data_IF_559080718496
#
_entry.id   IF_559080718496
#
_cell.length_a   1.000
_cell.length_b   1.000
_cell.length_c   1.000
_cell.angle_alpha   90.00
_cell.angle_beta   90.00
_cell.angle_gamma   90.00
#
_symmetry.space_group_name_H-M   'P 1'
#
loop_
_entity.id
_entity.type
_entity.pdbx_description
1 polymer ?
#
# COMPACT_ATOMS: atom_id res chain seq x y z
N UNK A 1 71.59 -6.29 -3.56
CA UNK A 1 71.93 -7.32 -4.06
C UNK A 1 71.42 -8.35 -4.68
N UNK A 2 72.42 -8.84 -5.98
CA UNK A 2 71.77 -10.07 -6.35
C UNK A 2 70.89 -10.74 -6.98
N UNK A 3 69.88 -10.63 -7.97
CA UNK A 3 70.57 -11.14 -9.29
C UNK A 3 70.00 -12.86 -9.22
N UNK A 4 68.64 -13.57 -9.99
CA UNK A 4 69.26 -14.62 -10.84
C UNK A 4 67.88 -15.07 -11.94
N UNK A 5 67.57 -14.78 -13.15
CA UNK A 5 67.51 -15.55 -14.26
C UNK A 5 66.31 -16.82 -14.37
N UNK A 6 65.94 -16.93 -14.71
CA UNK A 6 64.82 -18.05 -15.11
C UNK A 6 63.90 -18.01 -16.51
N UNK A 7 64.47 -17.81 -17.59
CA UNK A 7 63.67 -18.57 -19.02
C UNK A 7 63.13 -19.57 -19.26
N UNK A 8 62.40 -20.22 -19.11
CA UNK A 8 61.86 -21.53 -20.50
C UNK A 8 60.58 -21.28 -20.64
N UNK A 9 60.03 -21.07 -22.45
CA UNK A 9 59.55 -21.73 -22.67
C UNK A 9 58.81 -23.26 -22.73
N UNK A 10 57.77 -23.73 -23.04
CA UNK A 10 57.58 -24.82 -23.87
C UNK A 10 55.99 -24.41 -24.67
N UNK A 11 55.34 -24.65 -25.75
CA UNK A 11 54.45 -24.99 -26.46
C UNK A 11 53.93 -25.82 -26.20
N UNK A 12 52.07 -26.14 -26.44
CA UNK A 12 51.60 -27.16 -26.93
C UNK A 12 50.23 -27.01 -26.66
N UNK A 13 49.60 -27.75 -27.32
CA UNK A 13 48.51 -28.56 -28.03
C UNK A 13 46.98 -28.15 -27.53
N UNK A 14 46.11 -27.62 -28.79
CA UNK A 14 44.94 -27.77 -28.54
C UNK A 14 44.62 -29.23 -28.32
N UNK A 15 43.27 -28.91 -27.61
CA UNK A 15 42.50 -29.97 -27.77
C UNK A 15 40.75 -29.71 -27.75
N UNK A 16 40.03 -30.21 -28.58
CA UNK A 16 38.74 -30.33 -29.17
C UNK A 16 38.08 -30.64 -28.19
N UNK A 17 37.43 -30.72 -27.08
CA UNK A 17 36.62 -31.62 -26.36
C UNK A 17 35.17 -31.12 -26.69
N UNK A 18 34.37 -31.39 -27.47
CA UNK A 18 32.70 -31.50 -27.82
C UNK A 18 32.61 -32.42 -26.40
N UNK A 19 32.02 -31.63 -25.36
CA UNK A 19 31.03 -32.53 -23.91
C UNK A 19 29.81 -32.17 -24.45
N UNK A 20 29.17 -33.28 -24.92
CA UNK A 20 27.50 -33.43 -24.80
C UNK A 20 27.27 -33.03 -23.40
N UNK A 21 26.43 -32.23 -23.34
CA UNK A 21 25.43 -31.87 -21.83
C UNK A 21 24.28 -32.78 -21.98
N UNK A 22 23.41 -33.19 -20.53
CA UNK A 22 22.82 -33.93 -20.89
C UNK A 22 21.09 -33.28 -21.08
N UNK A 23 20.79 -33.54 -22.04
CA UNK A 23 19.30 -32.62 -21.93
C UNK A 23 18.45 -33.42 -20.30
N UNK A 24 18.40 -32.96 -19.31
CA UNK A 24 17.15 -32.91 -18.46
C UNK A 24 17.80 -31.44 -16.95
N UNK A 25 16.71 -31.18 -16.20
CA UNK A 25 15.54 -31.06 -16.27
C UNK A 25 14.73 -29.78 -16.18
N UNK A 26 13.41 -30.02 -16.41
CA UNK A 26 12.44 -28.60 -16.71
C UNK A 26 12.31 -27.82 -15.28
N UNK A 27 12.89 -26.49 -15.28
CA UNK A 27 12.22 -25.64 -14.51
C UNK A 27 11.01 -25.88 -14.37
N UNK A 28 10.59 -26.40 -13.13
CA UNK A 28 9.33 -26.14 -13.20
C UNK A 28 8.88 -24.83 -12.46
N UNK A 29 7.89 -24.39 -13.31
CA UNK A 29 7.88 -22.88 -12.61
C UNK A 29 7.23 -23.37 -11.02
N UNK A 30 8.45 -22.08 -10.76
CA UNK A 30 8.22 -21.64 -9.20
C UNK A 30 6.53 -21.12 -9.43
N UNK A 31 6.01 -21.67 -8.52
CA UNK A 31 4.28 -21.00 -8.69
C UNK A 31 4.61 -20.37 -7.19
N UNK A 32 5.01 -19.02 -7.52
CA UNK A 32 5.10 -17.95 -6.45
C UNK A 32 3.25 -18.15 -5.71
N UNK A 33 3.82 -18.45 -4.49
CA UNK A 33 2.76 -18.11 -3.25
C UNK A 33 2.50 -16.31 -3.51
N UNK A 34 1.47 -15.76 -4.57
CA UNK A 34 1.13 -14.62 -4.65
C UNK A 34 0.12 -14.61 -3.52
N UNK A 35 0.76 -14.21 -2.09
CA UNK A 35 -0.28 -13.92 -1.36
C UNK A 35 -1.73 -13.71 -2.02
N UNK A 36 -3.21 -13.59 -1.19
CA UNK A 36 -4.03 -13.33 -1.62
C UNK A 36 -4.35 -11.64 -2.00
N UNK A 37 -4.24 -11.42 -3.41
CA UNK A 37 -4.27 -9.38 -3.65
C UNK A 37 -4.82 -9.08 -1.88
N UNK A 38 -6.06 -9.61 -1.22
CA UNK A 38 -6.28 -9.01 0.10
C UNK A 38 -6.22 -9.66 1.22
N UNK A 39 -5.46 -9.45 1.97
CA UNK A 39 -5.93 -10.07 3.43
C UNK A 39 -7.03 -10.14 4.12
N UNK A 40 -7.59 -11.65 4.40
CA UNK A 40 -9.15 -11.53 4.99
C UNK A 40 -9.09 -10.75 6.45
N UNK A 41 -7.97 -10.61 7.08
CA UNK A 41 -8.01 -9.81 8.28
C UNK A 41 -8.27 -8.47 8.36
N UNK A 42 -7.61 -7.64 6.88
CA UNK A 42 -7.95 -6.51 6.76
C UNK A 42 -9.40 -6.52 5.93
N UNK A 43 -10.13 -7.17 4.98
CA UNK A 43 -11.12 -6.96 4.77
C UNK A 43 -11.92 -7.68 5.86
N UNK A 44 -11.87 -8.00 6.83
CA UNK A 44 -13.20 -8.33 8.07
C UNK A 44 -13.14 -7.24 8.81
N UNK A 45 -11.82 -6.23 9.21
CA UNK A 45 -11.47 -5.01 10.05
C UNK A 45 -12.42 -3.80 9.34
N UNK A 46 -12.41 -4.01 7.97
CA UNK A 46 -13.00 -3.02 6.98
C UNK A 46 -14.07 -3.23 6.93
N UNK A 47 -14.77 -3.78 7.19
CA UNK A 47 -16.16 -4.42 6.89
C UNK A 47 -16.53 -4.51 7.79
N UNK A 48 -16.53 -4.84 9.93
CA UNK A 48 -16.33 -4.22 10.69
C UNK A 48 -16.24 -2.91 11.78
N UNK A 49 -15.79 -2.37 10.54
CA UNK A 49 -15.18 -1.10 11.22
C UNK A 49 -16.46 0.05 12.32
N UNK A 50 -16.00 0.79 12.83
CA UNK A 50 -16.20 1.58 13.82
C UNK A 50 -16.09 3.15 13.76
N UNK A 51 -15.92 3.31 12.18
CA UNK A 51 -16.36 4.44 12.02
C UNK A 51 -15.04 5.36 11.34
N UNK A 52 -15.07 6.46 10.42
CA UNK A 52 -13.88 7.07 10.28
C UNK A 52 -13.96 8.46 10.45
N UNK A 53 -12.79 9.16 10.80
CA UNK A 53 -12.44 10.46 11.54
C UNK A 53 -11.59 11.14 10.29
N UNK A 54 -11.55 12.72 10.51
CA UNK A 54 -10.44 13.55 10.02
C UNK A 54 -10.24 14.33 11.52
N UNK A 55 -8.81 14.54 11.72
CA UNK A 55 -8.31 15.45 12.82
C UNK A 55 -8.79 16.58 12.79
N UNK A 56 -8.97 17.66 12.14
CA UNK A 56 -9.72 19.03 11.71
C UNK A 56 -11.16 18.92 12.07
N UNK A 57 -11.69 17.74 11.97
CA UNK A 57 -13.28 17.42 12.63
C UNK A 57 -13.83 17.46 14.17
N UNK A 58 -13.23 15.94 14.25
CA UNK A 58 -13.70 15.81 15.65
C UNK A 58 -13.17 14.04 15.19
N UNK A 59 -12.16 13.84 16.93
CA UNK A 59 -12.13 12.43 17.24
C UNK A 59 -12.67 11.63 17.49
N UNK A 60 -14.03 12.01 18.52
CA UNK A 60 -14.94 11.69 19.40
C UNK A 60 -15.60 10.89 18.77
N UNK A 61 -16.36 11.99 17.75
CA UNK A 61 -17.40 11.43 16.48
C UNK A 61 -17.29 11.34 15.71
N UNK A 62 -17.23 10.15 15.27
CA UNK A 62 -16.58 9.50 14.19
C UNK A 62 -17.90 9.57 12.84
N UNK A 63 -17.33 9.56 11.72
CA UNK A 63 -18.32 9.61 10.40
C UNK A 63 -18.23 7.88 10.12
N UNK A 64 -18.93 7.65 9.17
CA UNK A 64 -19.27 6.14 8.74
C UNK A 64 -18.53 5.78 7.56
N UNK A 65 -17.79 4.48 7.86
CA UNK A 65 -17.04 4.14 6.55
C UNK A 65 -18.19 2.66 6.14
N UNK A 66 -18.41 2.07 4.73
CA UNK A 66 -18.71 0.93 4.50
C UNK A 66 -17.71 0.25 3.25
N UNK A 67 -17.74 -0.90 3.57
CA UNK A 67 -17.18 -1.86 2.77
C UNK A 67 -18.13 -2.72 2.27
N UNK A 68 -17.96 -2.73 0.82
CA UNK A 68 -19.26 -3.59 -0.25
C UNK A 68 -18.25 -4.28 -0.88
N UNK A 69 -18.55 -5.82 -0.89
CA UNK A 69 -18.01 -6.60 -2.08
C UNK A 69 -18.91 -6.44 -3.14
N UNK A 70 -19.04 -6.51 -4.43
CA UNK A 70 -19.43 -6.90 -5.81
C UNK A 70 -18.49 -7.67 -6.38
N UNK A 71 -19.30 -8.82 -7.52
CA UNK A 71 -18.40 -9.38 -8.34
C UNK A 71 -16.86 -9.76 -7.92
N UNK A 72 -16.20 -9.80 -6.51
CA UNK A 72 -15.52 -10.32 -6.08
C UNK A 72 -14.20 -8.82 -6.15
N UNK A 73 -14.89 -7.22 -6.40
CA UNK A 73 -14.26 -6.26 -6.24
C UNK A 73 -14.42 -5.45 -5.25
N UNK A 74 -13.94 -5.00 -4.30
CA UNK A 74 -14.26 -4.21 -3.00
C UNK A 74 -14.25 -2.68 -3.15
N UNK A 75 -15.51 -2.00 -3.02
CA UNK A 75 -15.49 -0.72 -2.60
C UNK A 75 -15.58 -0.28 -1.32
N UNK A 76 -14.80 0.63 -0.93
CA UNK A 76 -14.78 1.21 0.44
C UNK A 76 -15.30 2.48 0.18
N UNK A 77 -16.95 3.11 0.54
CA UNK A 77 -16.92 4.51 0.89
C UNK A 77 -17.12 4.92 2.22
N UNK A 78 -17.01 6.47 2.44
CA UNK A 78 -17.35 6.45 4.08
C UNK A 78 -17.10 8.61 3.85
N UNK A 79 -17.07 8.76 5.12
CA UNK A 79 -17.11 10.36 5.29
C UNK A 79 -17.86 10.43 6.67
N UNK A 80 -17.04 11.99 7.30
CA UNK A 80 -17.00 13.07 8.34
C UNK A 80 -17.65 14.11 8.36
N UNK A 81 -18.80 14.07 8.79
CA UNK A 81 -19.17 15.89 8.65
C UNK A 81 -19.26 16.94 10.55
N UNK A 82 -18.33 17.55 10.21
CA UNK A 82 -17.70 18.42 11.42
C UNK A 82 -19.88 18.64 12.39
N UNK A 83 -19.83 18.61 13.67
CA UNK A 83 -20.54 18.66 14.34
C UNK A 83 -21.81 20.20 13.81
N UNK A 84 -21.06 21.26 13.14
CA UNK A 84 -21.77 22.28 12.78
C UNK A 84 -21.81 22.78 11.21
N UNK A 85 -21.81 21.22 10.88
CA UNK A 85 -22.23 20.96 9.25
C UNK A 85 -21.05 21.77 7.90
N UNK A 86 -19.76 21.98 8.47
CA UNK A 86 -19.41 23.16 7.66
C UNK A 86 -18.04 22.21 7.16
N UNK A 87 -17.23 21.42 7.99
CA UNK A 87 -16.00 20.35 7.86
C UNK A 87 -16.44 18.85 7.52
N UNK A 88 -15.55 18.63 6.40
CA UNK A 88 -16.62 17.53 5.63
C UNK A 88 -14.94 16.54 5.29
N UNK A 89 -15.40 15.51 5.64
CA UNK A 89 -14.74 14.40 5.01
C UNK A 89 -15.25 13.89 3.52
N UNK A 90 -14.81 13.18 2.63
CA UNK A 90 -15.43 12.26 2.19
C UNK A 90 -14.43 11.21 1.24
N UNK A 91 -14.50 9.68 0.69
CA UNK A 91 -13.99 9.16 0.61
C UNK A 91 -15.19 8.09 -0.08
N UNK A 92 -14.19 7.45 -1.81
CA UNK A 92 -15.51 6.90 -2.58
C UNK A 92 -14.23 6.09 -3.44
N UNK A 93 -14.20 4.84 -3.55
CA UNK A 93 -13.28 4.09 -4.28
C UNK A 93 -13.11 2.33 -4.30
N UNK A 94 -12.24 1.96 -4.41
CA UNK A 94 -11.45 0.62 -4.41
C UNK A 94 -10.67 -0.03 -3.20
N UNK A 95 -10.65 -0.65 -2.54
CA UNK A 95 -9.66 -1.41 -2.13
C UNK A 95 -8.89 -2.75 -2.93
N UNK A 96 -7.52 -2.10 -3.40
CA UNK A 96 -7.49 -2.60 -4.84
C UNK A 96 -6.27 -3.81 -4.15
N UNK A 97 -5.87 -4.02 -3.03
CA UNK A 97 -5.01 -5.09 -2.15
C UNK A 97 -4.80 -4.76 -1.05
N UNK A 98 -4.41 -5.36 -0.30
CA UNK A 98 -4.15 -5.32 1.54
C UNK A 98 -3.69 -6.28 1.85
N UNK A 99 -2.73 -6.12 2.51
CA UNK A 99 -1.87 -6.96 3.59
C UNK A 99 -2.56 -6.99 4.78
N UNK A 100 -2.11 -7.65 6.26
CA UNK A 100 -2.71 -7.91 7.33
C UNK A 100 -2.80 -6.36 8.46
N UNK A 101 -1.40 -5.47 8.22
CA UNK A 101 -1.72 -4.25 8.95
C UNK A 101 -2.20 -2.96 7.79
N UNK A 102 -1.79 -3.12 6.60
CA UNK A 102 -2.36 -1.93 5.72
C UNK A 102 -3.25 -2.92 4.54
N UNK A 103 -3.68 -1.25 3.39
CA UNK A 103 -4.57 -1.63 2.25
C UNK A 103 -3.83 -0.23 1.47
N UNK A 104 -4.35 -0.93 0.47
CA UNK A 104 -4.36 0.52 -1.22
C UNK A 104 -5.23 0.71 -1.46
N UNK A 105 -5.67 1.56 -1.52
CA UNK A 105 -7.36 2.45 -2.19
C UNK A 105 -6.93 3.34 -3.00
N UNK A 106 -7.77 2.95 -3.96
CA UNK A 106 -7.96 3.76 -5.41
C UNK A 106 -9.22 4.39 -5.75
N UNK A 107 -8.79 5.66 -5.25
CA UNK A 107 -10.65 6.43 -5.51
C UNK A 107 -10.50 7.89 -4.96
N UNK A 108 -11.39 8.41 -5.00
CA UNK A 108 -11.45 9.90 -4.25
C UNK A 108 -11.28 9.93 -2.98
N UNK A 109 -10.54 10.82 -2.17
CA UNK A 109 -10.29 11.64 -1.11
C UNK A 109 -10.71 13.40 -1.16
N UNK A 110 -12.02 13.26 -0.60
CA UNK A 110 -11.99 15.06 -0.34
C UNK A 110 -12.37 15.78 1.07
N UNK A 111 -11.97 16.87 1.02
CA UNK A 111 -12.04 17.72 2.37
C UNK A 111 -12.43 18.50 2.05
N UNK A 112 -13.38 19.21 2.38
CA UNK A 112 -13.98 20.66 2.28
C UNK A 112 -14.01 21.46 3.57
N UNK A 113 -13.97 22.92 3.80
CA UNK A 113 -13.64 23.75 4.67
C UNK A 113 -13.22 23.00 6.09
N UNK A 114 -12.63 22.87 6.22
CA UNK A 114 -11.58 22.12 7.26
C UNK A 114 -10.06 22.23 7.22
N UNK A 115 -9.36 22.81 8.07
CA UNK A 115 -9.84 23.44 9.45
C UNK A 115 -9.72 24.41 9.11
N UNK A 116 -9.79 25.53 7.90
CA UNK A 116 -10.35 27.29 7.42
C UNK A 116 -11.34 26.53 6.60
N UNK A 117 -12.67 27.69 6.84
CA UNK A 117 -13.42 27.65 5.58
C UNK A 117 -12.97 28.00 4.61
N UNK A 118 -13.13 27.36 3.16
CA UNK A 118 -13.51 27.38 2.05
C UNK A 118 -12.30 26.38 1.14
N UNK A 119 -11.07 25.94 2.30
CA UNK A 119 -10.41 24.98 2.15
C UNK A 119 -10.92 23.77 1.69
N UNK A 120 -10.32 23.26 0.18
CA UNK A 120 -11.12 22.55 -0.56
C UNK A 120 -9.84 21.56 -0.92
N UNK A 121 -9.83 20.13 -0.88
CA UNK A 121 -8.75 19.21 -0.74
C UNK A 121 -8.63 17.92 -1.08
N UNK A 122 -8.70 17.63 -2.74
CA UNK A 122 -9.45 17.01 -3.39
C UNK A 122 -8.23 15.96 -4.25
N UNK A 123 -8.45 14.73 -4.53
CA UNK A 123 -7.32 13.90 -5.49
C UNK A 123 -8.27 12.68 -5.59
N UNK A 124 -7.77 11.79 -6.76
CA UNK A 124 -8.31 10.57 -7.01
C UNK A 124 -7.41 9.81 -7.65
N UNK A 125 -6.49 9.26 -6.70
CA UNK A 125 -5.30 8.13 -7.08
C UNK A 125 -5.07 6.71 -5.88
N UNK A 126 -3.89 6.40 -5.91
CA UNK A 126 -3.69 5.49 -4.82
C UNK A 126 -3.43 6.08 -3.54
N UNK A 127 -4.22 5.44 -2.28
CA UNK A 127 -3.87 6.28 -1.26
C UNK A 127 -3.44 4.76 -0.39
N UNK A 128 -2.11 5.01 0.32
CA UNK A 128 -1.91 3.75 1.17
C UNK A 128 -2.36 3.93 2.88
N UNK A 129 -3.49 3.08 3.75
CA UNK A 129 -3.75 3.47 4.78
C UNK A 129 -2.81 2.33 5.58
N UNK A 130 -2.64 2.43 6.30
CA UNK A 130 -1.77 1.75 7.60
C UNK A 130 -1.64 1.79 8.71
N UNK A 131 -1.55 0.60 9.74
CA UNK A 131 -1.25 0.65 10.79
C UNK A 131 -0.07 0.78 11.42
N UNK A 132 -0.04 1.72 12.40
CA UNK A 132 1.75 1.80 12.97
C UNK A 132 1.34 1.81 14.19
N UNK A 133 2.30 1.56 15.35
CA UNK A 133 3.01 1.18 17.13
C UNK A 133 1.40 0.27 17.31
N UNK A 134 0.75 -0.26 17.35
CA UNK A 134 0.16 -0.88 17.57
C UNK A 134 -1.53 -0.75 17.92
N UNK A 135 -1.90 0.72 16.70
CA UNK A 135 -2.87 1.75 16.75
C UNK A 135 -3.81 0.83 16.67
N UNK A 136 -5.25 0.69 16.78
CA UNK A 136 -6.90 0.10 16.00
C UNK A 136 -7.59 1.11 15.45
N UNK A 137 -6.69 1.21 14.50
CA UNK A 137 -6.98 2.06 13.40
C UNK A 137 -6.22 1.83 12.18
N UNK A 138 -6.69 1.91 11.06
CA UNK A 138 -5.56 2.15 9.64
C UNK A 138 -5.95 3.98 9.11
N UNK A 139 -4.34 4.28 9.27
CA UNK A 139 -4.19 5.98 9.21
C UNK A 139 -3.94 5.84 7.47
N UNK A 140 -4.09 7.20 7.13
CA UNK A 140 -3.66 7.22 5.90
C UNK A 140 -2.04 8.15 5.88
N UNK A 141 -1.43 7.33 4.94
CA UNK A 141 0.22 7.61 4.82
C UNK A 141 0.77 8.48 4.23
N UNK A 142 -0.17 9.42 3.78
CA UNK A 142 0.37 10.16 2.66
C UNK A 142 0.29 11.33 3.36
N UNK A 143 1.02 12.20 4.06
CA UNK A 143 1.13 13.72 4.79
C UNK A 143 1.03 14.58 3.88
N UNK A 144 0.52 15.48 4.07
CA UNK A 144 0.51 16.62 3.23
C UNK A 144 0.70 17.04 1.51
N UNK A 145 -0.11 16.24 1.18
CA UNK A 145 -0.74 16.09 -0.38
C UNK A 145 -1.39 16.86 -1.10
N UNK A 146 -1.89 18.22 -0.26
CA UNK A 146 -2.92 19.14 -1.06
C UNK A 146 -1.88 20.42 -0.68
N UNK A 147 -1.77 20.88 0.54
CA UNK A 147 -1.74 22.58 0.57
C UNK A 147 -0.59 22.60 1.73
N UNK A 148 0.46 21.57 1.88
CA UNK A 148 1.18 21.61 3.23
C UNK A 148 0.49 21.24 4.49
N UNK A 149 -0.54 21.37 4.73
CA UNK A 149 -0.80 20.58 6.13
C UNK A 149 -1.06 19.18 6.26
N UNK A 150 -0.85 18.14 7.45
CA UNK A 150 -1.01 16.87 7.16
C UNK A 150 -2.11 16.56 8.04
N UNK A 151 -3.07 15.50 6.77
CA UNK A 151 -4.51 15.67 7.30
C UNK A 151 -4.60 14.00 7.69
N UNK A 152 -5.01 13.76 8.94
CA UNK A 152 -5.12 12.54 9.69
C UNK A 152 -6.48 12.29 8.80
N UNK A 153 -6.47 10.68 8.41
CA UNK A 153 -7.44 10.24 7.99
C UNK A 153 -7.44 9.20 8.51
N UNK A 154 -8.30 8.76 9.67
CA UNK A 154 -7.99 7.08 10.49
C UNK A 154 -9.60 6.41 10.27
N UNK A 155 -9.86 5.27 9.59
CA UNK A 155 -10.75 4.17 9.85
C UNK A 155 -10.50 3.35 11.19
N UNK A 156 -11.60 3.09 11.88
CA UNK A 156 -11.01 3.04 13.08
C UNK A 156 -11.85 1.25 12.98
N UNK A 157 -11.27 -0.27 13.95
CA UNK A 157 -11.73 -1.36 13.84
C UNK A 157 -11.51 -1.88 14.82
#
# INVERSE_FOLDING_TARGET
MQSWTGLKLLSGAAALALCSGPAALADEPVRGDEAPAHSAKTLLRLKQNSGITLQWIDWDRRGQAALREQNGTFYLSGGQIASDGAGTLWLDGEVVSSGDDHFIFEGLIRIANTPGNGRICQDTKRWRFAITQNRKYYRLREFEWCDGLTDYIDIYF
#
